data_IF_849907547860
#
_entry.id   IF_849907547860
#
_cell.length_a   1.000
_cell.length_b   1.000
_cell.length_c   1.000
_cell.angle_alpha   90.00
_cell.angle_beta   90.00
_cell.angle_gamma   90.00
#
_symmetry.space_group_name_H-M   'P 1'
#
loop_
_entity.id
_entity.type
_entity.pdbx_description
1 polymer ?
#
# COMPACT_ATOMS: atom_id res chain seq x y z
N UNK A 1 -30.76 13.34 5.35
CA UNK A 1 -29.86 14.26 5.06
C UNK A 1 -28.79 13.98 6.28
N UNK A 2 -28.19 12.38 6.01
CA UNK A 2 -27.22 11.68 6.61
C UNK A 2 -27.34 10.80 5.06
N UNK A 3 -25.47 10.95 4.63
CA UNK A 3 -24.94 10.29 4.10
C UNK A 3 -23.93 10.64 2.67
N UNK A 4 -23.41 12.07 2.67
CA UNK A 4 -22.62 12.37 1.38
C UNK A 4 -21.34 12.57 2.64
N UNK A 5 -21.20 12.70 3.36
CA UNK A 5 -20.00 13.70 4.03
C UNK A 5 -19.13 13.03 4.30
N UNK A 6 -18.57 11.78 4.78
CA UNK A 6 -17.41 11.01 5.37
C UNK A 6 -17.68 9.24 4.19
N UNK A 7 -18.02 9.15 3.16
CA UNK A 7 -17.33 8.01 2.54
C UNK A 7 -16.60 8.12 1.73
N UNK A 8 -15.40 7.18 1.97
CA UNK A 8 -14.00 6.99 2.07
C UNK A 8 -14.06 6.34 0.03
N UNK A 9 -13.07 7.39 -0.61
CA UNK A 9 -13.12 6.93 -2.36
C UNK A 9 -12.44 5.48 -2.12
N UNK A 10 -12.89 4.53 -1.73
CA UNK A 10 -12.19 3.33 -2.24
C UNK A 10 -11.89 2.98 -3.02
N UNK A 11 -11.98 3.13 -4.12
CA UNK A 11 -11.84 3.22 -5.80
C UNK A 11 -10.39 3.82 -5.95
N UNK A 12 -10.11 5.04 -5.17
CA UNK A 12 -9.26 6.28 -5.25
C UNK A 12 -7.97 5.18 -4.38
N UNK A 13 -8.09 4.50 -3.38
CA UNK A 13 -7.49 4.11 -2.28
C UNK A 13 -6.83 3.08 -3.02
N UNK A 14 -7.64 2.15 -3.55
CA UNK A 14 -7.25 0.91 -4.65
C UNK A 14 -6.54 1.18 -5.80
N UNK A 15 -6.88 2.29 -6.41
CA UNK A 15 -6.29 2.58 -7.41
C UNK A 15 -4.49 2.97 -7.41
N UNK A 16 -4.44 4.09 -6.26
CA UNK A 16 -3.52 4.66 -5.46
C UNK A 16 -2.34 3.15 -4.98
N UNK A 17 -3.15 2.24 -4.17
CA UNK A 17 -2.38 1.13 -3.47
C UNK A 17 -1.74 0.07 -4.89
N UNK A 18 -2.51 0.11 -6.13
CA UNK A 18 -1.89 -0.57 -7.13
C UNK A 18 -0.95 0.27 -8.03
N UNK A 19 -0.85 1.44 -7.81
CA UNK A 19 -0.04 2.69 -8.86
C UNK A 19 1.30 2.47 -7.77
N UNK A 20 1.03 2.40 -6.52
CA UNK A 20 2.74 2.42 -5.49
C UNK A 20 3.11 1.13 -5.61
N UNK A 21 2.40 -0.07 -5.46
CA UNK A 21 3.12 -1.38 -5.21
C UNK A 21 3.55 -1.25 -7.11
N UNK A 22 2.50 -1.21 -8.33
CA UNK A 22 3.51 -1.33 -9.32
C UNK A 22 4.31 -0.52 -9.59
N UNK A 23 4.78 0.82 -9.22
CA UNK A 23 6.05 1.74 -9.09
C UNK A 23 6.93 0.96 -8.12
N UNK A 24 6.61 0.56 -7.21
CA UNK A 24 7.91 0.09 -6.36
C UNK A 24 8.22 -1.27 -6.89
N UNK A 25 7.72 -2.38 -7.52
CA UNK A 25 8.10 -3.38 -8.74
C UNK A 25 9.17 -3.13 -9.71
N UNK A 26 8.51 -1.86 -10.39
CA UNK A 26 9.44 -1.58 -11.45
C UNK A 26 10.62 -0.46 -11.03
N UNK A 27 10.46 0.02 -9.80
CA UNK A 27 11.77 0.46 -9.52
C UNK A 27 12.64 -0.55 -9.28
N UNK A 28 12.52 -1.61 -8.51
CA UNK A 28 13.24 -2.74 -7.77
C UNK A 28 13.57 -3.38 -8.73
N UNK A 29 12.93 -2.94 -10.11
CA UNK A 29 13.85 -4.10 -11.28
C UNK A 29 14.95 -3.11 -12.05
N UNK A 30 14.20 -2.10 -11.90
CA UNK A 30 15.70 -0.93 -12.24
C UNK A 30 16.70 -0.99 -11.74
N UNK A 31 16.70 -1.01 -9.93
CA UNK A 31 17.73 -1.05 -9.36
C UNK A 31 18.43 -2.24 -9.48
N UNK A 32 17.53 -3.41 -9.47
CA UNK A 32 18.40 -4.74 -10.24
C UNK A 32 19.28 -4.52 -11.37
N UNK A 33 18.57 -4.11 -11.98
CA UNK A 33 19.35 -4.24 -13.53
C UNK A 33 20.72 -3.05 -13.45
N UNK A 34 20.40 -2.05 -12.64
CA UNK A 34 21.60 -1.48 -12.41
C UNK A 34 23.20 -1.96 -11.27
N UNK A 35 22.42 -2.70 -10.43
CA UNK A 35 23.28 -3.27 -10.17
C UNK A 35 24.18 -4.52 -10.94
N UNK A 36 23.63 -5.29 -11.73
CA UNK A 36 23.55 -6.33 -12.29
C UNK A 36 24.94 -5.57 -13.11
N UNK A 37 24.44 -4.57 -14.07
CA UNK A 37 25.24 -3.94 -14.77
C UNK A 37 26.53 -3.61 -14.33
N UNK A 38 26.63 -2.74 -13.60
CA UNK A 38 27.52 -2.05 -12.59
C UNK A 38 28.71 -3.51 -12.19
N UNK A 39 28.38 -4.18 -11.21
CA UNK A 39 28.98 -5.74 -11.24
C UNK A 39 29.67 -6.03 -12.12
N UNK A 40 28.59 -6.31 -13.48
CA UNK A 40 29.54 -7.00 -14.47
C UNK A 40 30.53 -5.84 -15.28
N UNK A 41 30.51 -5.16 -15.23
CA UNK A 41 31.85 -3.85 -15.90
C UNK A 41 32.88 -4.03 -14.79
N UNK A 42 32.65 -3.98 -13.49
CA UNK A 42 33.68 -4.29 -12.13
C UNK A 42 34.84 -5.59 -12.60
N UNK A 43 34.03 -6.57 -13.62
CA UNK A 43 34.80 -7.94 -13.83
C UNK A 43 35.01 -8.34 -12.43
N UNK A 44 36.11 -9.70 -12.71
CA UNK A 44 36.63 -10.82 -11.68
C UNK A 44 37.85 -10.60 -10.95
N UNK A 45 38.88 -10.00 -11.89
CA UNK A 45 40.40 -10.35 -11.96
C UNK A 45 41.07 -9.10 -11.38
N UNK A 46 40.61 -8.14 -11.94
CA UNK A 46 41.46 -6.70 -11.69
C UNK A 46 40.33 -5.77 -11.34
N UNK A 47 40.13 -4.92 -10.19
CA UNK A 47 39.27 -3.92 -10.25
C UNK A 47 39.08 -2.68 -11.35
N UNK A 48 37.95 -2.35 -11.95
CA UNK A 48 38.12 -1.47 -12.94
C UNK A 48 39.09 0.37 -12.73
N UNK A 49 39.51 0.62 -11.65
CA UNK A 49 40.27 1.35 -10.94
C UNK A 49 41.86 1.08 -11.02
N UNK A 50 41.81 -0.19 -10.96
CA UNK A 50 42.93 -0.79 -10.96
C UNK A 50 43.56 -1.29 -9.50
N UNK A 51 44.55 -2.09 -9.61
CA UNK A 51 45.14 -2.70 -8.68
C UNK A 51 46.41 -1.79 -8.19
N UNK A 52 46.70 -0.37 -8.17
CA UNK A 52 47.93 0.29 -7.73
C UNK A 52 47.17 0.98 -6.28
N UNK A 53 48.13 1.86 -5.20
CA UNK A 53 47.62 2.20 -3.89
C UNK A 53 46.29 3.44 -4.23
N UNK A 54 46.52 4.13 -5.56
CA UNK A 54 45.29 4.87 -5.95
C UNK A 54 44.60 4.32 -6.31
N UNK A 55 44.19 3.25 -6.96
CA UNK A 55 43.04 2.36 -7.40
C UNK A 55 42.82 1.94 -6.38
N UNK A 56 43.29 1.17 -5.55
CA UNK A 56 42.79 0.66 -3.85
C UNK A 56 41.70 1.47 -3.55
N UNK A 57 42.41 2.49 -3.14
CA UNK A 57 41.90 3.86 -2.31
C UNK A 57 40.60 4.33 -2.69
N UNK A 58 40.74 4.60 -4.15
CA UNK A 58 39.53 4.92 -4.72
C UNK A 58 38.10 3.25 -4.42
N UNK A 59 38.83 2.52 -4.66
CA UNK A 59 38.14 1.50 -4.46
C UNK A 59 37.02 1.71 -3.72
N UNK A 60 37.83 1.60 -2.13
CA UNK A 60 36.62 1.41 -1.01
C UNK A 60 36.11 2.49 -1.15
N UNK A 61 36.20 3.72 -1.08
CA UNK A 61 35.63 4.87 -1.38
C UNK A 61 34.07 4.58 -2.11
N UNK A 62 34.01 4.41 -3.35
CA UNK A 62 33.44 4.11 -4.38
C UNK A 62 32.09 2.69 -4.07
N UNK A 63 33.30 1.39 -3.36
CA UNK A 63 32.34 0.19 -2.77
C UNK A 63 31.23 0.70 -1.93
N UNK A 64 31.62 1.45 -1.11
CA UNK A 64 31.05 2.04 0.06
C UNK A 64 30.20 2.70 -0.28
N UNK A 65 30.39 3.92 -1.10
CA UNK A 65 29.28 4.52 -1.51
C UNK A 65 28.20 3.65 -2.76
N UNK A 66 28.44 2.98 -3.51
CA UNK A 66 27.55 2.21 -4.08
C UNK A 66 26.83 1.36 -3.43
N UNK A 67 27.18 0.50 -2.67
CA UNK A 67 26.62 -0.48 -1.51
C UNK A 67 25.62 0.16 -0.78
N UNK A 68 25.98 1.13 -0.13
CA UNK A 68 25.22 2.21 0.29
C UNK A 68 23.98 2.73 -0.45
N UNK A 69 23.80 3.25 -1.77
CA UNK A 69 23.56 3.07 -2.87
C UNK A 69 22.06 2.17 -3.22
N UNK A 70 22.87 1.09 -3.26
CA UNK A 70 22.16 -0.02 -3.69
C UNK A 70 21.24 -0.36 -2.20
N UNK A 71 21.37 -0.80 -1.22
CA UNK A 71 20.57 -0.19 0.27
C UNK A 71 19.74 0.40 0.47
N UNK A 72 19.72 2.01 0.06
CA UNK A 72 19.05 2.87 0.03
C UNK A 72 17.87 2.66 -1.08
N UNK A 73 18.59 2.49 -2.32
CA UNK A 73 17.20 2.15 -3.38
C UNK A 73 16.56 0.78 -3.16
N UNK A 74 17.30 -0.07 -2.83
CA UNK A 74 16.42 -1.25 -2.35
C UNK A 74 15.36 -0.67 -1.35
N UNK A 75 16.04 -0.17 -0.25
CA UNK A 75 14.62 0.41 0.85
C UNK A 75 13.78 1.07 0.12
N UNK A 76 14.29 2.29 -0.32
CA UNK A 76 12.72 2.86 -1.05
C UNK A 76 11.91 2.16 -1.86
N UNK A 77 12.55 1.02 -3.08
CA UNK A 77 11.12 0.49 -3.00
C UNK A 77 10.60 -0.44 -2.66
N UNK A 78 10.69 -1.09 -1.45
CA UNK A 78 10.16 -1.81 -0.69
C UNK A 78 8.91 -0.90 0.42
N UNK A 79 9.47 0.40 0.52
CA UNK A 79 8.67 1.71 0.85
C UNK A 79 7.45 1.90 0.13
N UNK A 80 7.88 1.94 -1.22
CA UNK A 80 6.80 2.58 -2.11
C UNK A 80 5.93 0.74 -2.34
N UNK A 81 6.13 -0.09 -2.33
CA UNK A 81 5.34 -0.90 -2.17
C UNK A 81 4.42 -1.41 -0.38
N UNK A 82 4.72 -1.02 0.44
CA UNK A 82 3.93 -0.82 1.81
C UNK A 82 3.58 0.22 1.76
N UNK A 83 3.81 1.53 0.96
CA UNK A 83 2.10 2.41 1.03
C UNK A 83 1.17 2.01 -0.29
N UNK A 84 1.70 1.63 -1.12
CA UNK A 84 0.99 0.36 -1.97
C UNK A 84 0.14 -0.54 -0.88
N UNK A 85 0.69 -1.56 -0.10
CA UNK A 85 -0.21 -2.29 0.63
C UNK A 85 -0.92 -1.66 1.92
N UNK A 86 -0.59 -0.45 2.38
CA UNK A 86 -1.12 -0.01 3.47
C UNK A 86 -2.54 0.84 2.66
N UNK A 87 -2.86 1.34 1.64
CA UNK A 87 -3.51 1.71 0.92
C UNK A 87 -4.62 0.87 0.33
N UNK A 88 -4.14 -0.35 -0.04
CA UNK A 88 -5.24 -1.25 -0.07
C UNK A 88 -6.52 -1.79 0.73
N UNK A 89 -5.44 -1.75 2.22
CA UNK A 89 -5.75 -2.33 3.50
C UNK A 89 -6.92 -1.17 3.77
N UNK A 90 -6.35 -0.13 3.47
CA UNK A 90 -7.22 1.23 4.13
C UNK A 90 -8.87 1.23 3.14
N UNK A 91 -8.76 0.85 1.87
CA UNK A 91 -9.82 0.48 0.92
C UNK A 91 -10.70 -0.96 1.35
N UNK A 92 -9.83 -1.86 1.69
CA UNK A 92 -10.56 -3.23 2.50
C UNK A 92 -11.71 -2.36 4.06
N UNK A 93 -11.15 -1.71 4.86
CA UNK A 93 -11.34 -1.43 6.26
C UNK A 93 -12.46 -0.54 5.91
N UNK A 94 -12.32 0.32 5.04
CA UNK A 94 -13.74 1.14 5.04
C UNK A 94 -14.85 0.80 4.03
N UNK A 95 -14.83 -0.19 2.88
CA UNK A 95 -15.42 -1.34 2.50
C UNK A 95 -15.89 -2.14 3.63
N UNK A 96 -15.36 -2.45 5.11
CA UNK A 96 -15.99 -3.30 6.03
C UNK A 96 -17.20 -2.48 7.19
N UNK A 97 -16.24 -1.04 6.88
CA UNK A 97 -17.45 -0.55 8.27
C UNK A 97 -18.61 0.32 7.72
N UNK A 98 -18.29 0.33 6.25
CA UNK A 98 -19.36 0.51 5.21
C UNK A 98 -20.36 -0.33 5.35
N UNK A 99 -19.98 -1.91 5.00
CA UNK A 99 -21.11 -2.89 4.79
C UNK A 99 -21.49 -2.87 6.33
N UNK A 100 -21.00 -2.95 7.54
CA UNK A 100 -21.24 -2.86 8.56
C UNK A 100 -22.24 -1.98 9.29
N UNK A 101 -22.39 -1.19 8.96
CA UNK A 101 -23.23 0.39 9.08
C UNK A 101 -24.24 -0.04 8.51
N UNK A 102 -24.79 -0.08 6.99
CA UNK A 102 -25.59 -0.64 6.50
C UNK A 102 -26.59 -1.58 7.11
N UNK A 103 -25.27 -2.90 7.34
CA UNK A 103 -26.59 -3.91 8.29
C UNK A 103 -26.99 -3.29 9.33
N UNK A 104 -26.60 -2.53 10.23
CA UNK A 104 -26.94 -1.85 11.40
C UNK A 104 -27.99 -1.22 10.98
N UNK A 105 -28.10 -0.32 10.19
CA UNK A 105 -29.36 0.34 10.32
C UNK A 105 -30.30 -0.38 9.61
N UNK A 106 -30.00 -1.17 8.42
CA UNK A 106 -31.32 -2.13 7.98
C UNK A 106 -32.06 -2.77 9.28
N UNK A 107 -31.40 -2.78 10.06
CA UNK A 107 -31.53 -3.93 11.46
C UNK A 107 -32.35 -3.08 12.31
N UNK A 108 -32.14 -1.97 12.48
CA UNK A 108 -32.70 -0.84 13.33
C UNK A 108 -34.07 -0.19 12.42
N UNK A 109 -34.25 -0.24 11.36
CA UNK A 109 -35.07 0.00 10.89
C UNK A 109 -36.33 -1.06 11.07
N UNK A 110 -35.98 -2.50 10.38
CA UNK A 110 -36.95 -3.27 10.79
C UNK A 110 -37.75 -3.93 12.09
N UNK A 111 -36.34 -3.36 13.49
CA UNK A 111 -36.89 -3.41 14.42
C UNK A 111 -38.02 -2.73 14.71
N UNK A 112 -37.91 -1.20 14.06
CA UNK A 112 -38.79 -0.02 14.68
C UNK A 112 -40.37 0.00 13.84
N UNK A 113 -40.03 -0.67 12.72
CA UNK A 113 -41.14 -1.68 11.82
C UNK A 113 -41.81 -2.32 12.71
N UNK A 114 -41.06 -3.19 13.09
CA UNK A 114 -42.03 -4.62 13.98
C UNK A 114 -42.73 -3.99 15.45
N UNK A 115 -41.79 -3.10 16.07
CA UNK A 115 -42.79 -2.02 17.27
C UNK A 115 -43.72 -1.60 17.13
N UNK A 116 -43.46 -0.57 15.59
CA UNK A 116 -44.85 -0.06 15.36
C UNK A 116 -46.02 -0.92 15.21
N UNK A 117 -45.92 -2.32 14.23
CA UNK A 117 -46.93 -2.83 13.98
C UNK A 117 -47.35 -3.32 15.08
N UNK A 118 -46.56 -3.58 16.24
CA UNK A 118 -47.36 -4.16 17.77
C UNK A 118 -47.90 -3.34 18.29
N UNK A 119 -47.89 -1.72 18.25
CA UNK A 119 -48.00 -0.82 18.62
C UNK A 119 -50.00 -0.75 17.84
N UNK A 120 -49.28 -0.81 16.94
CA UNK A 120 -50.95 -0.56 15.84
C UNK A 120 -51.79 -1.79 16.47
N UNK A 121 -51.36 -3.21 16.86
CA UNK A 121 -51.63 -4.19 16.91
C UNK A 121 -52.77 -4.29 18.09
N UNK A 122 -52.12 -3.56 18.63
CA UNK A 122 -52.36 -3.56 20.71
C UNK A 122 -53.58 -2.76 20.33
N UNK A 123 -53.60 -0.87 19.46
CA UNK A 123 -54.71 -0.21 19.70
C UNK A 123 -55.76 -0.38 18.97
N UNK A 124 -55.98 -1.67 17.68
CA UNK A 124 -56.76 -1.84 16.94
C UNK A 124 -58.06 -2.11 18.24
N UNK A 125 -59.51 -1.71 18.16
CA UNK A 125 -60.33 -1.80 19.19
C UNK A 125 -60.77 -3.82 18.91
N UNK A 126 -61.43 -4.58 19.62
CA UNK A 126 -61.76 -5.76 19.93
C UNK A 126 -63.39 -5.57 19.65
N UNK A 127 -63.47 -5.77 18.65
CA UNK A 127 -65.08 -5.85 17.99
C UNK A 127 -65.00 -7.44 18.04
#
# INVERSE_FOLDING_TARGET
>A
MAGDGLQADIPSLKAGGKDFTGIGERYQSAVEKLKNALTGLEGQDTPPWGDDDIGEKFGVVYEGLRDGMYESMGHLAAKLQEIGGALNTMGDNHRADEDFNESLMKQHVANAEAQSQLISGFKAPHT
#
